data_IF_742339627035
#
_entry.id   IF_742339627035
#
_cell.length_a   1.000
_cell.length_b   1.000
_cell.length_c   1.000
_cell.angle_alpha   90.00
_cell.angle_beta   90.00
_cell.angle_gamma   90.00
#
_symmetry.space_group_name_H-M   'P 1'
#
loop_
_entity.id
_entity.type
_entity.pdbx_description
1 polymer ?
#
# COMPACT_ATOMS: atom_id res chain seq x y z
N UNK A 1 -15.75 22.21 20.07
CA UNK A 1 -14.85 21.93 19.35
C UNK A 1 -14.02 20.56 18.62
N UNK A 2 -14.69 20.22 17.37
CA UNK A 2 -14.62 18.87 17.51
C UNK A 2 -13.55 18.34 16.11
N UNK A 3 -12.72 18.22 17.31
CA UNK A 3 -11.09 17.77 15.81
C UNK A 3 -11.24 16.56 15.24
N UNK A 4 -12.74 15.81 15.36
CA UNK A 4 -13.04 14.75 14.40
C UNK A 4 -13.19 14.67 13.18
N UNK A 5 -13.59 15.93 12.65
CA UNK A 5 -14.03 16.42 11.03
C UNK A 5 -12.72 16.79 10.49
N UNK A 6 -11.73 17.49 11.37
CA UNK A 6 -10.48 18.00 10.33
C UNK A 6 -9.82 16.81 9.20
N UNK A 7 -9.23 16.22 10.46
CA UNK A 7 -8.79 14.99 9.81
C UNK A 7 -9.53 14.05 8.64
N UNK A 8 -10.63 14.09 8.06
CA UNK A 8 -11.48 13.14 7.54
C UNK A 8 -11.17 13.68 6.03
N UNK A 9 -10.69 15.27 5.91
CA UNK A 9 -10.61 15.97 4.72
C UNK A 9 -8.96 15.97 4.35
N UNK A 10 -8.64 15.37 4.61
CA UNK A 10 -7.39 15.02 4.09
C UNK A 10 -6.66 13.77 4.16
N UNK A 11 -7.92 12.38 4.71
CA UNK A 11 -7.09 11.32 4.71
C UNK A 11 -8.18 10.55 3.82
N UNK A 12 -8.78 10.97 3.10
CA UNK A 12 -10.10 10.34 1.95
C UNK A 12 -8.96 9.59 0.78
N UNK A 13 -8.38 8.34 1.55
CA UNK A 13 -7.39 7.51 0.70
C UNK A 13 -8.40 6.92 -0.47
N UNK A 14 -8.54 7.63 -1.63
CA UNK A 14 -9.79 7.21 -2.63
C UNK A 14 -8.79 5.90 -3.09
N UNK A 15 -9.42 4.55 -2.64
CA UNK A 15 -8.46 3.43 -3.18
C UNK A 15 -8.65 3.16 -4.41
N UNK A 16 -10.02 3.43 -5.00
CA UNK A 16 -10.14 3.67 -6.63
C UNK A 16 -9.39 4.56 -6.78
N UNK A 17 -8.89 5.05 -7.26
CA UNK A 17 -7.72 6.44 -7.97
C UNK A 17 -6.31 5.89 -7.42
N UNK A 18 -5.67 4.63 -6.53
CA UNK A 18 -4.37 4.71 -6.10
C UNK A 18 -4.42 3.28 -7.38
N UNK A 19 -3.52 3.66 -7.77
CA UNK A 19 -2.71 2.75 -9.20
C UNK A 19 -2.04 1.57 -8.19
N UNK A 20 -2.66 0.21 -7.72
CA UNK A 20 -2.04 -0.90 -7.21
C UNK A 20 -1.87 -1.55 -8.27
N UNK A 21 0.06 -1.84 -7.90
CA UNK A 21 0.42 -2.28 -8.88
C UNK A 21 0.32 -3.65 -8.35
N UNK A 22 0.20 -5.01 -9.14
CA UNK A 22 0.08 -6.65 -8.79
C UNK A 22 1.71 -6.47 -8.67
N UNK A 23 2.11 -7.04 -7.63
CA UNK A 23 3.62 -7.80 -7.01
C UNK A 23 3.59 -8.41 -6.39
N UNK A 24 4.76 -9.80 -6.96
CA UNK A 24 5.03 -11.03 -6.67
C UNK A 24 6.21 -10.46 -5.30
N UNK A 25 6.33 -11.01 -4.11
CA UNK A 25 7.14 -11.42 -3.19
C UNK A 25 8.20 -12.07 -3.55
N UNK A 26 9.46 -11.61 -3.75
CA UNK A 26 10.50 -12.41 -4.58
C UNK A 26 11.00 -13.28 -2.95
N UNK A 27 10.62 -13.07 -2.21
CA UNK A 27 11.06 -14.25 -0.99
C UNK A 27 9.74 -15.48 -1.08
N UNK A 28 8.60 -15.06 -0.38
CA UNK A 28 7.53 -15.46 -0.43
C UNK A 28 6.51 -16.26 -1.62
N UNK A 29 7.06 -15.41 -2.72
CA UNK A 29 6.71 -16.10 -4.17
C UNK A 29 4.87 -15.76 -4.43
N UNK A 30 4.21 -14.95 -3.19
CA UNK A 30 3.09 -14.73 -3.42
C UNK A 30 2.98 -13.45 -3.65
N UNK A 31 2.17 -13.32 -4.44
CA UNK A 31 0.99 -12.67 -4.94
C UNK A 31 0.21 -11.41 -4.77
N UNK A 32 0.12 -10.16 -4.66
CA UNK A 32 -0.66 -9.06 -4.22
C UNK A 32 -0.63 -7.91 -4.70
N UNK A 33 -1.59 -7.22 -4.11
CA UNK A 33 -1.70 -5.85 -4.54
C UNK A 33 -0.94 -4.91 -3.90
N UNK A 34 -0.08 -3.85 -4.12
CA UNK A 34 0.54 -3.40 -3.24
C UNK A 34 0.22 -1.62 -4.29
N UNK A 35 1.19 -0.70 -3.26
CA UNK A 35 0.39 0.80 -3.49
C UNK A 35 1.94 1.34 -3.21
N UNK A 36 2.79 1.88 -4.22
CA UNK A 36 4.42 2.86 -4.04
C UNK A 36 5.18 1.78 -3.98
N UNK A 37 6.26 2.17 -4.19
CA UNK A 37 7.94 1.88 -4.85
C UNK A 37 8.42 0.79 -3.60
N UNK A 38 7.74 1.05 -2.03
CA UNK A 38 8.43 0.36 -1.06
C UNK A 38 7.08 -0.45 -0.53
N UNK A 39 7.35 -2.19 -0.58
CA UNK A 39 6.16 -3.20 -0.41
C UNK A 39 6.43 -4.03 0.43
N UNK A 40 5.74 -4.95 1.10
CA UNK A 40 6.09 -5.48 2.48
C UNK A 40 5.23 -6.75 2.16
N UNK A 41 5.83 -8.25 1.72
CA UNK A 41 5.18 -8.88 2.08
C UNK A 41 4.49 -9.52 3.03
N UNK A 42 3.04 -9.62 3.00
CA UNK A 42 1.97 -10.08 4.83
C UNK A 42 2.40 -11.16 4.74
N UNK A 43 2.77 -12.15 4.16
CA UNK A 43 3.09 -13.52 4.98
C UNK A 43 4.60 -13.31 5.82
N UNK A 44 5.25 -12.84 4.93
CA UNK A 44 6.85 -13.45 5.16
C UNK A 44 7.49 -11.84 5.98
N UNK A 45 6.78 -10.95 5.61
CA UNK A 45 6.79 -9.64 6.22
C UNK A 45 8.27 -8.76 5.70
N UNK A 46 8.89 -9.66 4.36
CA UNK A 46 9.91 -9.32 3.82
C UNK A 46 9.75 -7.61 3.15
N UNK A 47 10.45 -6.53 3.33
CA UNK A 47 10.24 -5.45 2.71
C UNK A 47 11.61 -5.38 1.61
N UNK A 48 10.58 -5.14 0.03
CA UNK A 48 11.89 -4.93 -1.01
C UNK A 48 10.71 -3.62 -1.89
N UNK A 49 11.73 -3.17 -2.65
CA UNK A 49 11.52 -2.01 -3.30
C UNK A 49 10.84 -2.54 -4.93
N UNK A 50 9.82 -2.36 -5.82
CA UNK A 50 9.80 -2.24 -6.81
C UNK A 50 10.20 -0.96 -7.75
N UNK A 51 11.52 -1.00 -8.47
CA UNK A 51 11.49 0.32 -9.02
C UNK A 51 9.78 -0.07 -10.49
N UNK A 52 9.93 1.03 -10.79
CA UNK A 52 8.49 1.84 -11.64
C UNK A 52 9.39 1.80 -13.28
#
# INVERSE_FOLDING_TARGET
MDFKTEISKYTTINLDKLTTNKTKCPKCGKEFNSVGKKIICPECKYIFKVDD
#
